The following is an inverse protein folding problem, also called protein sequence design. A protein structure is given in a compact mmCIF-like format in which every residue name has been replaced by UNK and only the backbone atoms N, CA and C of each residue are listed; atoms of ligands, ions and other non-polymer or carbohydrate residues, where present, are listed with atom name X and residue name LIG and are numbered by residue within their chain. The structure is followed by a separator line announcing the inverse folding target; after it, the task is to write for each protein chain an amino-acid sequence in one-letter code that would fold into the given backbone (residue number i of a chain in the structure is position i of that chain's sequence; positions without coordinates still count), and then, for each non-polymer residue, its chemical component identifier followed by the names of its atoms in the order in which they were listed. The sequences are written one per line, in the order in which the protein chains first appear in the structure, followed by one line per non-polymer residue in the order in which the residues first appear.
data_IF_654995911344
#
_entry.id   IF_654995911344
#
_cell.length_a   1.000
_cell.length_b   1.000
_cell.length_c   1.000
_cell.angle_alpha   90.00
_cell.angle_beta   90.00
_cell.angle_gamma   90.00
#
_symmetry.space_group_name_H-M   'P 1'
#
loop_
_entity.id
_entity.type
_entity.pdbx_description
1 polymer ?
#
# COMPACT_ATOMS: atom_id res chain seq x y z
N UNK A 1 34.21 -7.51 4.91
CA UNK A 1 33.55 -6.63 5.09
C UNK A 1 32.44 -6.32 3.84
N UNK A 2 31.61 -6.98 4.31
CA UNK A 2 30.15 -6.64 3.24
C UNK A 2 29.92 -5.08 2.48
N UNK A 3 30.00 -5.16 1.55
CA UNK A 3 29.58 -3.58 1.20
C UNK A 3 28.15 -3.70 1.58
N UNK A 4 27.53 -2.19 2.09
CA UNK A 4 26.56 -1.66 2.49
C UNK A 4 25.96 -1.76 0.99
N UNK A 5 24.89 -3.00 0.59
CA UNK A 5 23.92 -3.02 -0.11
C UNK A 5 23.16 -1.99 0.49
N UNK A 6 22.17 -0.87 -0.33
CA UNK A 6 21.21 -0.57 -0.43
C UNK A 6 20.41 -1.04 -1.26
N UNK A 7 18.45 -0.10 -1.40
CA UNK A 7 17.41 -0.79 -2.64
C UNK A 7 17.10 0.58 -3.12
N UNK A 8 17.26 0.83 -4.27
CA UNK A 8 16.99 1.67 -5.09
C UNK A 8 15.91 1.75 -5.73
N UNK A 9 14.87 2.46 -5.62
CA UNK A 9 13.34 2.36 -6.62
C UNK A 9 13.90 3.34 -7.57
N UNK A 10 13.64 1.91 -9.26
CA UNK A 10 14.46 2.62 -10.18
C UNK A 10 13.27 2.40 -11.20
N UNK A 11 12.15 2.55 -10.81
CA UNK A 11 10.70 2.51 -11.62
C UNK A 11 9.48 2.31 -10.88
N UNK A 12 8.58 3.12 -11.42
CA UNK A 12 7.12 3.07 -11.25
C UNK A 12 6.21 3.09 -11.54
N UNK A 13 5.05 2.07 -11.24
CA UNK A 13 3.79 2.11 -12.20
C UNK A 13 2.69 2.14 -11.14
N UNK A 14 1.56 2.71 -11.71
CA UNK A 14 -0.20 2.51 -11.29
C UNK A 14 -1.11 1.90 -12.10
N UNK A 15 -2.05 1.25 -11.35
CA UNK A 15 -3.12 1.49 -12.35
C UNK A 15 -4.15 1.18 -11.45
N UNK A 16 -5.52 1.95 -12.07
CA UNK A 16 -6.74 2.04 -11.25
C UNK A 16 -7.73 1.90 -11.87
N UNK A 17 -9.22 1.36 -11.32
CA UNK A 17 -10.30 0.68 -12.47
C UNK A 17 -10.68 2.30 -13.17
N UNK A 18 -11.27 2.07 -14.27
CA UNK A 18 -12.10 3.10 -14.93
C UNK A 18 -13.02 3.70 -14.34
N UNK A 19 -13.84 2.87 -13.92
CA UNK A 19 -15.08 3.06 -13.46
C UNK A 19 -15.31 4.07 -11.97
N UNK A 20 -15.20 5.19 -12.02
CA UNK A 20 -15.41 6.24 -11.25
C UNK A 20 -16.84 6.16 -10.25
N UNK A 21 -16.63 6.43 -8.68
CA UNK A 21 -18.06 6.44 -8.33
C UNK A 21 -17.42 7.47 -7.45
N UNK A 22 -18.74 8.30 -7.32
CA UNK A 22 -18.35 9.89 -6.80
C UNK A 22 -19.10 9.61 -4.86
N UNK A 23 -19.45 10.65 -4.15
CA UNK A 23 -19.54 10.29 -3.24
C UNK A 23 -21.42 10.81 -3.12
N UNK A 24 -21.93 11.61 -4.46
CA UNK A 24 -23.72 11.36 -4.67
C UNK A 24 -23.78 10.29 -5.16
N UNK A 25 -23.09 9.27 -5.89
CA UNK A 25 -23.22 7.88 -6.09
C UNK A 25 -23.78 6.73 -4.91
N UNK A 26 -22.87 6.62 -3.70
CA UNK A 26 -22.63 6.53 -2.67
C UNK A 26 -24.43 6.73 -1.79
N UNK A 27 -24.67 8.37 -2.48
CA UNK A 27 -25.72 8.89 -1.34
C UNK A 27 -26.99 8.00 -1.81
N UNK A 28 -27.00 7.49 -3.47
CA UNK A 28 -28.21 6.53 -3.59
C UNK A 28 -28.49 5.26 -2.74
N UNK A 29 -27.31 4.71 -2.20
CA UNK A 29 -27.14 3.47 -1.62
C UNK A 29 -27.19 3.37 -0.19
N UNK A 30 -26.67 4.17 0.44
CA UNK A 30 -26.68 4.69 2.03
C UNK A 30 -26.84 6.26 2.66
N UNK A 31 -27.16 6.11 3.55
CA UNK A 31 -27.76 7.68 4.11
C UNK A 31 -26.53 8.38 4.26
N UNK A 32 -26.27 9.16 3.46
CA UNK A 32 -24.81 9.87 3.19
C UNK A 32 -25.20 11.12 2.38
N UNK A 33 -24.03 11.81 2.28
CA UNK A 33 -23.91 13.23 1.34
C UNK A 33 -22.38 13.58 0.97
N UNK A 34 -22.40 14.01 0.41
CA UNK A 34 -20.68 14.71 -0.23
C UNK A 34 -20.04 15.60 1.11
N UNK A 35 -21.01 16.39 0.93
CA UNK A 35 -20.55 16.92 2.17
C UNK A 35 -19.84 16.38 3.73
N UNK A 36 -20.63 15.18 4.01
CA UNK A 36 -20.37 14.47 5.04
C UNK A 36 -19.06 13.54 5.15
N UNK A 37 -19.14 13.70 3.90
CA UNK A 37 -17.60 12.17 3.44
C UNK A 37 -16.55 13.19 3.41
N UNK A 38 -16.78 14.02 2.57
CA UNK A 38 -15.58 15.38 2.16
C UNK A 38 -14.90 16.16 3.73
N UNK A 39 -15.73 16.28 4.13
CA UNK A 39 -15.47 16.98 5.64
C UNK A 39 -14.87 16.18 6.35
N UNK A 40 -14.96 15.20 6.39
CA UNK A 40 -14.81 14.01 7.52
C UNK A 40 -13.34 13.06 7.23
N UNK A 41 -13.74 12.52 5.82
CA UNK A 41 -12.32 12.04 4.84
C UNK A 41 -11.54 12.66 4.19
N UNK A 42 -11.66 13.67 3.37
CA UNK A 42 -11.43 14.57 2.55
C UNK A 42 -11.32 13.54 1.16
N UNK A 43 -11.95 12.41 0.88
CA UNK A 43 -12.81 12.11 -0.46
C UNK A 43 -13.41 12.50 -0.81
N UNK A 44 -13.65 12.67 -2.30
CA UNK A 44 -14.74 12.87 -3.65
C UNK A 44 -14.85 11.86 -4.33
N UNK A 45 -14.20 10.78 -4.82
CA UNK A 45 -14.40 9.57 -5.06
C UNK A 45 -13.83 8.99 -5.27
N UNK A 46 -13.87 7.58 -5.96
CA UNK A 46 -13.57 6.66 -5.54
C UNK A 46 -13.26 5.52 -6.89
N UNK A 47 -12.31 4.71 -7.56
CA UNK A 47 -12.19 3.83 -8.36
C UNK A 47 -12.66 2.06 -7.70
N UNK A 48 -13.69 1.72 -8.82
CA UNK A 48 -14.13 0.50 -7.97
C UNK A 48 -14.01 -0.67 -9.50
N UNK A 49 -13.80 -1.53 -9.18
CA UNK A 49 -13.26 -2.39 -10.18
C UNK A 49 -15.02 -2.96 -11.01
N UNK A 50 -14.65 -4.03 -11.80
CA UNK A 50 -15.71 -4.45 -12.76
C UNK A 50 -15.15 -6.15 -12.21
N UNK A 51 -16.28 -6.93 -12.90
CA UNK A 51 -16.15 -7.95 -12.17
C UNK A 51 -14.76 -8.75 -13.26
N UNK A 52 -14.31 -7.79 -14.07
CA UNK A 52 -13.26 -8.60 -15.14
C UNK A 52 -12.23 -7.75 -14.42
N UNK A 53 -12.00 -7.08 -13.56
CA UNK A 53 -10.58 -6.31 -13.04
C UNK A 53 -10.76 -6.24 -11.74
N UNK A 54 -9.89 -7.97 -11.38
CA UNK A 54 -9.40 -8.36 -10.30
C UNK A 54 -8.29 -8.16 -9.85
N UNK A 55 -7.62 -7.88 -8.42
CA UNK A 55 -6.49 -8.03 -7.68
C UNK A 55 -5.04 -8.20 -8.60
N UNK A 56 -5.20 -9.26 -9.45
CA UNK A 56 -4.10 -9.45 -10.23
C UNK A 56 -3.85 -8.64 -10.97
N UNK A 57 -5.12 -8.57 -12.68
CA UNK A 57 -5.39 -7.92 -13.33
C UNK A 57 -4.53 -6.61 -13.21
N UNK A 58 -5.06 -5.84 -12.22
CA UNK A 58 -4.57 -4.33 -11.49
C UNK A 58 -3.40 -4.40 -10.96
N UNK A 59 -2.75 -5.56 -10.82
CA UNK A 59 -1.28 -5.76 -10.43
C UNK A 59 -0.35 -5.73 -11.16
N UNK A 60 -0.98 -6.31 -12.64
CA UNK A 60 -0.35 -6.90 -13.80
C UNK A 60 0.07 -5.53 -14.43
N UNK A 61 -1.05 -4.90 -14.70
CA UNK A 61 -1.01 -3.71 -15.50
C UNK A 61 -0.04 -2.54 -14.44
N UNK A 62 -0.02 -2.35 -13.47
CA UNK A 62 0.66 -1.80 -12.51
C UNK A 62 2.26 -2.28 -12.71
N UNK A 63 2.63 -3.56 -13.07
CA UNK A 63 4.04 -4.17 -12.85
C UNK A 63 4.32 -3.93 -14.32
N UNK A 64 3.83 -4.37 -15.90
CA UNK A 64 4.09 -3.66 -17.07
C UNK A 64 4.53 -2.26 -16.98
N UNK A 65 3.46 -0.86 -16.30
CA UNK A 65 4.13 0.06 -16.44
C UNK A 65 5.36 0.51 -15.95
N UNK A 66 5.67 -0.23 -14.31
CA UNK A 66 6.62 -0.19 -13.37
C UNK A 66 8.51 -0.71 -14.38
N UNK A 67 7.69 -1.96 -14.68
CA UNK A 67 9.25 -2.33 -15.71
C UNK A 67 9.29 -1.72 -17.07
N UNK A 68 8.43 -1.07 -17.71
CA UNK A 68 8.36 0.28 -18.57
C UNK A 68 9.32 0.96 -18.15
N UNK A 69 9.09 1.94 -17.05
CA UNK A 69 9.26 3.04 -16.75
C UNK A 69 11.17 3.03 -16.33
N UNK A 70 11.17 1.57 -15.67
CA UNK A 70 12.83 1.32 -15.04
C UNK A 70 13.47 0.85 -16.03
N UNK A 71 12.97 0.73 -17.60
CA UNK A 71 13.80 -0.14 -18.76
C UNK A 71 14.07 -1.42 -18.52
N UNK A 72 13.91 -2.18 -17.30
CA UNK A 72 13.75 -3.69 -16.82
C UNK A 72 13.12 -4.39 -17.85
N UNK A 73 13.75 -5.53 -18.42
CA UNK A 73 13.14 -6.33 -18.87
C UNK A 73 12.40 -7.59 -18.25
N UNK A 74 11.59 -7.96 -18.47
CA UNK A 74 10.40 -9.34 -17.04
C UNK A 74 11.59 -10.33 -16.43
N UNK A 75 11.97 -11.07 -18.00
CA UNK A 75 13.15 -11.71 -17.72
C UNK A 75 14.24 -11.66 -16.61
N UNK A 76 14.52 -10.21 -16.42
CA UNK A 76 15.49 -10.18 -15.41
C UNK A 76 15.36 -9.81 -13.99
N UNK A 77 14.08 -9.71 -13.63
CA UNK A 77 13.45 -10.16 -12.23
C UNK A 77 13.90 -11.23 -11.63
N UNK A 78 14.65 -11.25 -10.18
CA UNK A 78 14.96 -12.28 -9.70
C UNK A 78 13.83 -12.39 -8.48
N UNK A 79 13.07 -11.16 -7.93
CA UNK A 79 11.87 -11.88 -7.09
C UNK A 79 10.58 -10.62 -7.36
N UNK A 80 9.26 -11.23 -7.19
CA UNK A 80 7.86 -10.71 -7.23
C UNK A 80 7.38 -10.72 -5.85
N UNK A 81 7.29 -9.48 -4.91
CA UNK A 81 6.35 -9.60 -4.06
C UNK A 81 5.38 -9.04 -3.90
N UNK A 82 4.19 -9.79 -4.01
CA UNK A 82 2.28 -9.04 -3.85
C UNK A 82 1.94 -8.47 -2.61
N UNK A 83 2.24 -7.59 -2.09
CA UNK A 83 1.23 -7.09 -1.09
C UNK A 83 -0.27 -7.09 -1.13
N UNK A 84 -0.80 -7.80 -0.71
CA UNK A 84 -2.77 -8.10 -1.09
C UNK A 84 -3.32 -8.55 0.11
N UNK A 85 -4.21 -8.31 0.66
CA UNK A 85 -5.56 -8.67 1.51
C UNK A 85 -6.83 -9.21 0.85
N UNK A 86 -6.78 -9.03 -0.48
CA UNK A 86 -7.97 -9.25 -1.45
C UNK A 86 -7.38 -10.20 -3.01
N UNK A 87 -6.22 -11.25 -2.84
CA UNK A 87 -6.01 -11.88 -3.58
C UNK A 87 -7.43 -12.53 -4.38
N UNK A 88 -7.12 -12.97 -5.74
CA UNK A 88 -8.21 -13.22 -6.78
C UNK A 88 -8.69 -15.20 -6.23
N UNK A 89 -7.39 -15.60 -5.95
CA UNK A 89 -7.22 -16.91 -5.53
C UNK A 89 -7.07 -17.17 -4.15
N UNK A 90 -7.19 -18.43 -3.55
CA UNK A 90 -6.69 -18.77 -2.07
C UNK A 90 -5.14 -19.61 -2.70
N UNK A 91 -5.15 -19.74 -4.01
CA UNK A 91 -3.66 -20.12 -4.74
C UNK A 91 -4.33 -20.59 -5.87
N UNK A 92 -3.11 -20.35 -6.91
CA UNK A 92 -2.07 -19.79 -7.05
C UNK A 92 -2.13 -18.47 -6.11
N UNK A 93 -0.59 -18.09 -5.66
CA UNK A 93 -0.75 -16.44 -5.05
C UNK A 93 -0.51 -15.24 -6.33
N UNK A 94 -1.44 -14.25 -6.35
CA UNK A 94 -1.24 -13.04 -7.30
C UNK A 94 -0.22 -12.68 -7.30
N UNK A 95 1.43 -13.07 -7.44
CA UNK A 95 2.21 -12.40 -7.66
C UNK A 95 2.75 -14.16 -8.28
N UNK A 96 2.44 -14.75 -8.33
CA UNK A 96 2.33 -16.01 -9.42
C UNK A 96 1.63 -15.71 -10.79
N UNK A 97 0.42 -15.24 -10.67
CA UNK A 97 -0.45 -14.70 -11.77
C UNK A 97 -0.07 -13.66 -12.43
N UNK A 98 0.64 -12.28 -11.66
CA UNK A 98 1.34 -11.38 -12.19
C UNK A 98 2.78 -12.12 -12.96
N UNK A 99 3.56 -12.92 -12.02
CA UNK A 99 4.70 -13.24 -13.09
C UNK A 99 4.31 -14.05 -14.17
N UNK A 100 3.55 -14.84 -14.31
CA UNK A 100 2.74 -15.29 -15.51
C UNK A 100 2.73 -14.45 -16.61
N UNK A 101 1.85 -13.81 -16.12
CA UNK A 101 1.35 -12.41 -17.15
C UNK A 101 2.07 -11.36 -17.69
N UNK A 102 3.14 -11.33 -16.68
CA UNK A 102 4.20 -10.27 -17.42
C UNK A 102 5.85 -10.99 -18.38
N UNK A 103 5.26 -12.37 -18.20
CA UNK A 103 6.52 -13.10 -18.74
C UNK A 103 7.75 -13.54 -17.59
N UNK A 104 8.08 -13.32 -16.51
CA UNK A 104 9.05 -13.03 -15.51
C UNK A 104 9.57 -14.68 -14.80
N UNK A 105 9.37 -15.29 -15.77
CA UNK A 105 9.42 -16.80 -15.31
C UNK A 105 10.19 -17.51 -14.87
N UNK A 106 11.24 -16.24 -14.62
CA UNK A 106 12.58 -16.68 -13.67
C UNK A 106 12.57 -16.29 -12.32
N UNK A 107 11.57 -15.37 -11.67
CA UNK A 107 11.91 -14.55 -10.71
C UNK A 107 10.97 -15.78 -9.82
N UNK A 108 11.61 -15.88 -8.58
CA UNK A 108 10.70 -16.13 -7.16
C UNK A 108 9.22 -14.99 -7.06
N UNK A 109 8.30 -15.68 -7.08
CA UNK A 109 7.09 -14.70 -7.25
C UNK A 109 6.39 -15.51 -5.63
N UNK A 110 5.55 -14.48 -4.75
CA UNK A 110 5.08 -14.91 -3.88
C UNK A 110 3.95 -12.99 -2.91
N UNK A 111 2.66 -13.90 -2.47
CA UNK A 111 2.40 -12.66 -1.58
C UNK A 111 2.89 -12.63 -0.31
N UNK A 112 2.47 -11.38 0.25
CA UNK A 112 2.80 -11.05 1.75
C UNK A 112 1.38 -10.67 2.11
N UNK A 113 1.20 -10.49 2.98
CA UNK A 113 -0.38 -10.04 3.48
C UNK A 113 -0.11 -9.05 5.24
N UNK A 114 0.01 -7.88 5.39
CA UNK A 114 -0.07 -6.93 6.25
C UNK A 114 -1.06 -5.59 5.97
N UNK A 115 -1.93 -6.16 5.23
CA UNK A 115 -2.79 -5.08 4.98
C UNK A 115 -2.28 -3.49 4.57
N UNK A 116 -2.48 -2.80 4.72
CA UNK A 116 -2.51 -1.18 4.24
C UNK A 116 -1.20 -0.97 4.22
N UNK A 117 -0.50 -1.67 4.79
CA UNK A 117 1.24 -1.41 5.70
C UNK A 117 1.81 -2.18 4.74
N UNK A 118 0.96 -3.30 3.34
CA UNK A 118 1.50 -4.21 2.81
C UNK A 118 2.65 -3.74 1.54
N UNK A 119 3.18 -2.41 1.23
CA UNK A 119 3.64 -2.44 0.51
C UNK A 119 5.14 -1.78 1.06
N UNK A 120 5.25 -1.09 2.06
CA UNK A 120 6.49 -0.73 2.86
C UNK A 120 6.74 -2.55 3.74
N UNK A 121 5.75 -3.43 3.45
CA UNK A 121 6.82 -4.49 4.15
C UNK A 121 7.00 -5.08 3.32
N UNK A 122 6.58 -5.30 1.92
CA UNK A 122 7.03 -5.90 0.76
C UNK A 122 8.93 -5.39 0.26
N UNK A 123 8.76 -3.85 0.46
CA UNK A 123 9.63 -3.66 -0.12
C UNK A 123 11.02 -3.78 1.00
N UNK A 124 10.54 -3.77 2.43
CA UNK A 124 11.57 -3.79 3.38
C UNK A 124 12.29 -5.52 3.25
N UNK A 125 11.07 -6.50 3.23
CA UNK A 125 11.54 -7.65 2.64
C UNK A 125 12.59 -7.78 1.58
N UNK A 126 12.10 -7.18 0.61
CA UNK A 126 12.92 -7.40 -0.40
C UNK A 126 14.39 -6.71 -0.47
N UNK A 127 14.56 -5.69 0.15
CA UNK A 127 15.52 -4.82 1.02
C UNK A 127 17.00 -5.82 1.92
N UNK A 128 15.70 -6.84 2.44
CA UNK A 128 16.28 -8.12 3.42
C UNK A 128 17.28 -8.97 2.79
N UNK A 129 16.70 -9.35 1.12
CA UNK A 129 16.92 -10.30 0.48
C UNK A 129 18.24 -9.25 -0.08
N UNK A 130 17.98 -8.32 -0.72
CA UNK A 130 19.41 -7.71 -1.45
C UNK A 130 20.79 -7.85 -0.33
N UNK A 131 20.29 -7.40 0.75
CA UNK A 131 21.53 -7.07 2.03
C UNK A 131 21.71 -8.52 2.00
N UNK A 132 21.27 -9.27 1.67
CA UNK A 132 21.51 -11.19 2.17
C UNK A 132 22.27 -11.80 1.18
N UNK A 133 22.53 -10.68 -0.44
CA UNK A 133 23.11 -11.13 -1.56
C UNK A 133 22.50 -12.24 -2.16
N UNK A 134 21.01 -12.33 -1.62
CA UNK A 134 20.30 -13.36 -2.46
C UNK A 134 19.47 -13.33 -3.75
N UNK A 135 19.24 -11.86 -3.92
CA UNK A 135 18.93 -11.69 -5.16
C UNK A 135 19.24 -9.81 -4.96
N UNK A 136 19.00 -8.99 -6.97
CA UNK A 136 19.48 -7.97 -7.04
C UNK A 136 18.62 -7.08 -7.68
N UNK A 137 17.88 -8.14 -8.38
CA UNK A 137 16.44 -7.11 -8.82
C UNK A 137 15.05 -7.49 -8.26
N UNK A 138 14.19 -6.67 -8.03
CA UNK A 138 12.89 -6.74 -7.69
C UNK A 138 11.42 -6.11 -8.12
N UNK A 139 10.42 -6.68 -7.95
CA UNK A 139 9.31 -5.81 -8.50
C UNK A 139 8.97 -5.94 -6.79
N UNK A 140 7.69 -4.92 -6.34
CA UNK A 140 6.82 -5.04 -5.04
C UNK A 140 5.84 -4.38 -5.76
N UNK A 141 5.17 -4.99 -5.22
CA UNK A 141 3.75 -4.22 -5.61
C UNK A 141 2.39 -4.56 -4.75
N UNK A 142 1.75 -3.27 -4.38
CA UNK A 142 0.84 -3.11 -3.91
C UNK A 142 -0.42 -2.68 -4.09
N UNK A 143 -1.65 -4.50 -4.07
CA UNK A 143 -2.58 -4.44 -4.90
C UNK A 143 -4.32 -4.84 -4.12
N UNK A 144 -5.05 -4.20 -4.16
CA UNK A 144 -6.56 -4.80 -3.68
C UNK A 144 -7.50 -4.05 -3.88
N UNK A 145 -8.91 -5.02 -3.85
CA UNK A 145 -9.98 -4.88 -4.75
C UNK A 145 -10.88 -5.04 -3.80
N UNK A 146 -10.58 -3.80 -2.64
CA UNK A 146 -11.43 -4.09 -1.27
C UNK A 146 -12.78 -3.83 -1.52
N UNK A 147 -13.34 -3.39 -2.59
CA UNK A 147 -15.09 -3.20 -3.14
C UNK A 147 -15.50 -4.44 -2.63
N UNK A 148 -15.30 -5.70 -3.07
CA UNK A 148 -15.30 -7.48 -3.00
C UNK A 148 -15.50 -7.89 -1.72
N UNK A 149 -14.92 -6.60 -0.44
CA UNK A 149 -15.29 -7.38 1.09
C UNK A 149 -15.90 -6.15 1.65
N UNK A 150 -16.49 -4.92 1.21
CA UNK A 150 -16.85 -4.42 1.54
C UNK A 150 -18.69 -4.60 1.77
N UNK A 151 -19.43 -4.42 3.31
CA UNK A 151 -20.43 -4.30 3.04
C UNK A 151 -21.26 -2.65 2.48
N UNK A 152 -21.90 -2.94 1.16
CA UNK A 152 -22.36 -1.46 0.54
C UNK A 152 -23.42 -0.94 1.49
N UNK A 153 -24.07 -1.51 2.56
CA UNK A 153 -25.08 -1.40 3.66
C UNK A 153 -24.60 -0.71 4.57
N UNK A 154 -22.83 -0.69 5.05
CA UNK A 154 -22.15 -0.44 6.57
C UNK A 154 -21.70 1.08 5.31
N UNK A 155 -22.17 2.32 5.86
CA UNK A 155 -21.82 3.45 5.02
C UNK A 155 -20.37 3.83 6.11
N UNK A 156 -20.04 3.74 7.24
CA UNK A 156 -18.69 3.30 8.06
C UNK A 156 -17.86 2.89 7.67
N UNK A 157 -17.44 1.99 6.42
CA UNK A 157 -16.96 1.86 5.65
C UNK A 157 -16.91 1.33 4.33
N UNK A 158 -18.33 1.76 3.71
CA UNK A 158 -18.62 1.82 2.17
C UNK A 158 -17.93 3.29 1.38
N UNK A 159 -17.98 4.11 2.76
CA UNK A 159 -17.42 5.53 2.06
C UNK A 159 -16.14 5.95 1.77
N UNK A 160 -15.14 4.69 2.10
CA UNK A 160 -13.79 5.29 2.75
C UNK A 160 -13.07 4.76 1.68
N UNK A 161 -13.34 3.29 1.10
CA UNK A 161 -12.43 2.58 -0.06
C UNK A 161 -12.69 2.70 -1.39
N UNK A 162 -11.40 2.51 -2.08
CA UNK A 162 -11.61 2.50 -3.56
C UNK A 162 -10.55 1.05 -3.72
N UNK A 163 -10.78 1.08 -5.00
CA UNK A 163 -9.38 -0.52 -5.71
C UNK A 163 -8.71 0.10 -6.43
N UNK A 164 -7.16 -0.46 -6.74
CA UNK A 164 -6.09 0.15 -7.02
C UNK A 164 -5.02 -1.13 -7.18
N UNK A 165 -3.96 -0.70 -7.62
CA UNK A 165 -2.51 -1.28 -7.19
C UNK A 165 -1.19 -0.30 -8.08
N UNK A 166 -0.71 -0.17 -6.99
CA UNK A 166 0.92 0.56 -7.48
C UNK A 166 2.03 -0.64 -7.32
N UNK A 167 3.01 -0.15 -8.08
CA UNK A 167 4.44 -1.38 -8.27
C UNK A 167 5.25 -0.34 -8.52
N UNK A 168 6.40 -0.88 -8.21
CA UNK A 168 7.94 -0.85 -7.99
C UNK A 168 9.04 -1.33 -8.07
N UNK A 169 10.00 -1.05 -9.58
CA UNK A 169 10.83 -2.33 -9.69
C UNK A 169 12.13 -1.04 -8.49
N UNK A 170 12.47 -2.48 -7.94
CA UNK A 170 13.70 -1.87 -7.24
C UNK A 170 15.06 -2.65 -7.25
N UNK A 171 16.19 -2.19 -7.15
CA UNK A 171 17.98 -2.74 -7.53
C UNK A 171 18.52 -2.67 -6.17
N UNK A 172 19.26 -3.70 -5.88
CA UNK A 172 20.41 -3.20 -4.87
C UNK A 172 21.21 -2.90 -5.51
N UNK A 173 21.72 -1.97 -4.78
CA UNK A 173 22.90 -0.79 -5.05
C UNK A 173 23.73 -0.60 -3.87
N UNK A 174 25.34 -0.12 -4.18
CA UNK A 174 26.15 -0.42 -3.53
C UNK A 174 26.10 1.21 -2.56
N UNK A 175 25.54 2.24 -2.97
CA UNK A 175 25.37 3.73 -2.44
C UNK A 175 23.98 3.91 -2.49
N UNK A 176 23.67 4.50 -1.33
CA UNK A 176 22.29 5.44 -0.60
C UNK A 176 21.81 5.45 0.71
N UNK A 177 20.50 5.81 0.85
CA UNK A 177 20.23 5.50 2.44
C UNK A 177 18.95 4.87 2.49
N UNK A 178 19.14 3.82 2.75
CA UNK A 178 18.05 3.22 3.37
C UNK A 178 18.02 2.74 4.87
N UNK A 179 16.84 2.93 5.42
CA UNK A 179 16.54 2.98 7.25
C UNK A 179 15.37 2.04 6.65
N UNK A 180 14.80 1.63 7.62
CA UNK A 180 13.15 0.83 8.15
C UNK A 180 13.34 0.77 9.28
N UNK A 181 12.09 0.55 9.93
CA UNK A 181 11.13 0.02 10.79
C UNK A 181 9.88 -0.78 10.69
N UNK A 182 9.60 -1.65 11.16
CA UNK A 182 8.28 -2.24 10.93
C UNK A 182 8.31 -2.79 12.29
N UNK A 183 7.17 -2.67 12.27
CA UNK A 183 6.28 -3.55 13.80
C UNK A 183 4.61 -3.95 13.50
N UNK A 184 4.64 -4.89 14.58
CA UNK A 184 3.11 -5.13 14.78
C UNK A 184 2.50 -5.54 16.16
N UNK A 185 1.17 -5.56 16.51
CA UNK A 185 0.56 -5.41 18.06
C UNK A 185 -0.81 -6.45 17.37
N UNK A 186 -0.69 -7.74 17.71
CA UNK A 186 -2.30 -8.91 17.27
C UNK A 186 -2.69 -8.23 18.36
N UNK A 187 -2.84 -7.90 19.51
CA UNK A 187 -3.48 -7.76 20.69
C UNK A 187 -5.00 -6.63 20.07
N UNK A 188 -4.94 -5.98 19.07
CA UNK A 188 -5.56 -4.96 18.73
C UNK A 188 -6.30 -5.33 17.19
N UNK A 189 -6.40 -6.74 16.80
CA UNK A 189 -6.69 -7.07 15.29
C UNK A 189 -8.07 -6.89 15.22
N UNK A 190 -9.09 -7.21 16.16
CA UNK A 190 -10.40 -6.53 16.12
C UNK A 190 -10.46 -5.48 15.47
N UNK A 191 -10.02 -4.15 15.83
CA UNK A 191 -9.88 -2.73 15.63
C UNK A 191 -9.85 -2.65 14.01
N UNK A 192 -9.68 -3.36 13.20
CA UNK A 192 -9.38 -3.61 11.45
C UNK A 192 -9.81 -4.87 11.20
N UNK A 193 -10.73 -5.47 10.81
CA UNK A 193 -10.77 -7.24 10.42
C UNK A 193 -11.85 -7.10 9.38
N UNK A 194 -11.62 -8.42 8.36
CA UNK A 194 -12.03 -9.09 7.89
C UNK A 194 -12.43 -10.37 8.03
N UNK A 195 -13.33 -11.10 8.29
CA UNK A 195 -13.02 -12.73 8.27
C UNK A 195 -13.31 -13.45 6.96
N UNK A 196 -12.23 -14.17 7.05
CA UNK A 196 -11.84 -15.26 5.64
C UNK A 196 -13.23 -16.48 5.52
N UNK A 197 -13.19 -17.28 4.46
CA UNK A 197 -13.76 -17.79 4.76
C UNK A 197 -14.07 -18.85 5.95
N UNK A 198 -15.63 -19.27 6.66
CA UNK A 198 -15.19 -19.92 7.76
C UNK A 198 -15.01 -21.36 7.51
N UNK A 199 -15.21 -21.95 8.02
CA UNK A 199 -14.64 -23.18 8.17
C UNK A 199 -16.00 -23.89 8.27
N UNK A 200 -16.20 -24.63 6.79
CA UNK A 200 -17.26 -25.46 6.38
C UNK A 200 -17.39 -26.83 6.19
N UNK A 201 -17.31 -27.69 6.65
CA UNK A 201 -16.96 -28.91 6.56
C UNK A 201 -18.00 -30.30 6.78
N UNK A 202 -17.90 -31.56 6.03
CA UNK A 202 -18.93 -32.46 6.48
C UNK A 202 -18.74 -32.76 8.35
N UNK A 203 -18.09 -32.26 9.31
CA UNK A 203 -18.02 -32.20 10.81
C UNK A 203 -18.59 -31.07 10.86
N UNK A 204 -18.66 -29.89 10.30
CA UNK A 204 -19.26 -28.93 11.08
C UNK A 204 -21.01 -28.80 10.60
N UNK A 205 -21.21 -29.40 9.08
CA UNK A 205 -22.61 -29.17 8.93
C UNK A 205 -22.54 -27.89 8.65
N UNK A 206 -22.15 -27.21 8.54
CA UNK A 206 -22.39 -25.47 8.04
C UNK A 206 -22.09 -25.13 6.88
N UNK A 207 -22.51 -24.12 6.41
CA UNK A 207 -21.96 -23.84 5.32
C UNK A 207 -20.97 -22.39 5.23
N UNK A 208 -20.16 -22.71 4.35
CA UNK A 208 -19.39 -21.72 4.82
C UNK A 208 -19.64 -19.86 4.27
N UNK A 209 -19.18 -19.20 5.58
CA UNK A 209 -19.47 -17.86 5.11
C UNK A 209 -18.41 -17.00 4.58
N UNK A 210 -18.12 -15.91 3.53
CA UNK A 210 -17.09 -14.93 3.88
C UNK A 210 -17.54 -13.58 4.58
N UNK A 211 -16.97 -13.43 5.72
CA UNK A 211 -17.24 -12.20 6.16
C UNK A 211 -16.58 -11.06 5.57
N UNK A 212 -17.63 -9.74 5.81
CA UNK A 212 -17.42 -8.28 5.46
C UNK A 212 -16.19 -7.92 6.00
N UNK A 213 -15.69 -6.60 6.27
CA UNK A 213 -14.36 -5.44 6.94
C UNK A 213 -15.40 -5.21 7.48
N UNK A 214 -15.45 -4.99 8.83
CA UNK A 214 -15.68 -3.95 10.32
C UNK A 214 -14.02 -3.07 10.41
N UNK A 215 -14.89 -2.01 11.11
CA UNK A 215 -13.98 -1.55 11.34
C UNK A 215 -14.29 -0.60 12.14
N UNK A 216 -13.30 -0.25 13.79
CA UNK A 216 -13.38 1.00 14.71
C UNK A 216 -12.51 1.63 14.21
N UNK A 217 -13.20 2.81 13.70
CA UNK A 217 -12.20 4.30 13.23
C UNK A 217 -11.59 4.80 14.03
N UNK A 218 -12.28 5.25 15.34
CA UNK A 218 -11.26 5.85 16.47
C UNK A 218 -10.40 5.09 17.01
N UNK A 219 -10.11 3.75 17.27
CA UNK A 219 -9.15 2.88 17.58
C UNK A 219 -7.79 2.88 16.80
N UNK A 220 -8.32 2.67 15.30
CA UNK A 220 -7.26 3.13 14.06
C UNK A 220 -6.84 4.71 13.62
N UNK A 221 -7.76 5.03 14.32
CA UNK A 221 -7.04 6.62 13.95
C UNK A 221 -6.52 7.01 15.23
N UNK A 222 -6.76 6.93 16.47
CA UNK A 222 -5.64 7.21 17.84
C UNK A 222 -4.29 6.29 17.32
N UNK A 223 -4.42 4.93 16.41
CA UNK A 223 -2.64 4.20 16.74
C UNK A 223 -2.20 4.73 15.49
N UNK A 224 -2.66 5.27 14.35
CA UNK A 224 -2.36 5.84 13.63
C UNK A 224 -1.28 7.11 13.50
N UNK A 225 -2.04 8.46 14.38
CA UNK A 225 -1.36 9.01 14.73
C UNK A 225 -0.96 9.12 15.94
N UNK A 226 -0.83 8.03 16.47
CA UNK A 226 0.75 7.78 17.31
C UNK A 226 1.84 7.03 16.76
N UNK A 227 1.60 6.14 15.92
CA UNK A 227 2.93 5.04 16.07
C UNK A 227 3.20 4.91 14.62
N UNK A 228 2.61 5.88 13.29
CA UNK A 228 3.37 6.69 12.18
C UNK A 228 4.46 8.14 12.87
N UNK A 229 3.87 8.64 13.56
CA UNK A 229 5.26 9.64 14.02
C UNK A 229 6.52 8.60 14.38
N UNK A 230 6.20 7.85 15.26
CA UNK A 230 7.02 7.47 15.97
C UNK A 230 7.97 6.57 15.22
N UNK A 231 7.50 5.71 14.05
CA UNK A 231 8.25 5.23 13.27
C UNK A 231 9.18 6.18 12.28
N UNK A 232 8.28 7.41 12.09
CA UNK A 232 9.12 8.16 11.09
C UNK A 232 10.61 8.48 12.16
N UNK A 233 10.24 8.97 13.17
CA UNK A 233 11.21 9.25 14.45
C UNK A 233 12.11 8.50 14.64
N UNK A 234 12.03 6.99 14.52
CA UNK A 234 13.24 5.40 14.63
C UNK A 234 13.96 5.75 13.42
N UNK A 235 13.35 5.61 12.22
CA UNK A 235 14.62 5.92 10.82
C UNK A 235 14.95 6.98 10.78
N UNK A 236 14.69 8.81 11.36
CA UNK A 236 15.31 9.95 10.98
C UNK A 236 16.50 9.78 12.04
N UNK A 237 16.27 8.92 13.65
CA UNK A 237 17.43 8.65 14.15
C UNK A 237 18.35 7.34 14.06
N UNK A 238 18.23 6.76 13.54
CA UNK A 238 18.87 5.59 13.10
C UNK A 238 19.98 5.82 11.48
N UNK A 239 19.14 6.74 10.83
CA UNK A 239 19.86 7.40 9.69
C UNK A 239 20.62 8.65 10.16
N UNK A 240 20.78 9.54 11.28
CA UNK A 240 21.26 10.30 11.63
C UNK A 240 20.51 11.53 10.51
N UNK A 241 19.27 11.47 9.67
CA UNK A 241 18.96 12.45 8.77
C UNK A 241 18.10 13.52 9.47
N UNK A 242 18.38 14.69 9.13
CA UNK A 242 17.15 15.87 9.75
C UNK A 242 15.53 15.84 9.33
N UNK A 243 14.95 15.92 9.83
CA UNK A 243 13.98 16.10 9.28
C UNK A 243 13.69 17.09 8.57
N UNK A 244 14.06 18.04 8.18
CA UNK A 244 14.03 19.15 7.57
C UNK A 244 14.62 18.80 6.06
N UNK A 245 15.62 18.08 6.10
CA UNK A 245 16.18 17.25 4.37
C UNK A 245 15.02 16.15 4.09
N UNK A 246 13.95 15.54 4.62
CA UNK A 246 13.36 15.25 4.34
C UNK A 246 12.51 15.62 2.84
N UNK A 247 12.66 15.45 1.55
CA UNK A 247 11.21 16.16 0.63
C UNK A 247 9.97 16.36 0.53
N UNK A 248 9.40 14.49 1.01
CA UNK A 248 8.28 14.44 1.17
C UNK A 248 7.88 13.20 2.50
N UNK A 249 6.98 13.16 2.76
CA UNK A 249 6.61 12.15 3.64
C UNK A 249 5.14 11.78 3.23
N UNK A 250 5.19 10.25 1.93
CA UNK A 250 4.42 9.38 1.23
C UNK A 250 3.67 8.80 2.11
N UNK A 251 2.54 9.03 2.91
CA UNK A 251 1.64 8.35 3.78
C UNK A 251 0.70 7.34 3.20
N UNK A 252 0.35 6.58 3.68
CA UNK A 252 -0.54 5.63 3.65
C UNK A 252 -2.25 6.44 3.29
N UNK A 253 -2.93 6.62 2.31
CA UNK A 253 -3.41 7.10 2.12
C UNK A 253 -5.10 6.93 2.88
N UNK A 254 -5.31 6.89 4.41
CA UNK A 254 -6.64 6.76 4.89
C UNK A 254 -7.39 7.95 5.37
N UNK A 255 -6.92 8.72 5.56
CA UNK A 255 -8.10 10.12 5.81
C UNK A 255 -6.75 11.29 6.10
N UNK A 256 -8.08 12.47 5.36
CA UNK A 256 -6.95 13.81 5.72
C UNK A 256 -6.54 14.30 6.95
N UNK A 257 -7.40 14.13 7.62
CA UNK A 257 -7.58 14.32 9.24
C UNK A 257 -6.46 13.63 10.27
N UNK A 258 -6.04 12.24 9.56
CA UNK A 258 -4.60 11.49 10.23
C UNK A 258 -3.26 12.55 9.56
N UNK A 259 -3.42 12.86 8.53
CA UNK A 259 -2.20 13.47 7.90
C UNK A 259 -2.20 14.74 8.73
N UNK A 260 -3.09 15.86 8.84
CA UNK A 260 -2.85 16.73 9.33
C UNK A 260 -2.55 16.82 11.08
N UNK A 261 -2.84 15.99 11.53
CA UNK A 261 -2.34 15.03 13.09
C UNK A 261 -1.01 14.79 12.91
N UNK A 262 -0.91 13.84 11.86
CA UNK A 262 0.96 13.13 11.90
C UNK A 262 1.83 14.58 11.37
N UNK A 263 1.77 15.69 10.53
CA UNK A 263 2.27 16.99 10.34
C UNK A 263 2.14 17.37 11.55
N UNK A 264 1.15 18.22 12.33
CA UNK A 264 1.23 19.07 13.41
C UNK A 264 2.33 17.83 14.32
N UNK A 265 1.86 16.71 14.62
CA UNK A 265 2.89 16.22 15.88
C UNK A 265 4.44 16.00 15.18
N UNK A 266 5.00 16.14 13.99
CA UNK A 266 6.20 16.29 13.75
C UNK A 266 6.79 17.39 13.68
N UNK A 267 5.74 18.33 13.21
CA UNK A 267 5.81 19.86 13.38
C UNK A 267 6.06 20.39 11.73
N UNK A 268 5.94 19.19 10.66
CA UNK A 268 6.41 19.43 9.28
C UNK A 268 5.37 20.05 8.70
N UNK A 269 5.48 21.06 7.97
CA UNK A 269 3.92 21.97 7.12
C UNK A 269 3.52 20.67 6.19
N UNK A 270 2.10 21.03 6.06
CA UNK A 270 1.39 20.42 4.86
C UNK A 270 1.81 19.77 4.11
N UNK A 271 2.45 20.41 3.53
CA UNK A 271 3.10 20.72 1.64
C UNK A 271 4.26 19.46 1.62
N UNK A 272 4.73 18.82 2.61
CA UNK A 272 5.57 18.10 2.78
C UNK A 272 4.91 16.45 2.66
N UNK A 273 3.26 16.62 2.75
CA UNK A 273 1.99 15.50 2.65
C UNK A 273 1.86 15.14 1.58
N UNK A 274 2.40 15.00 0.45
CA UNK A 274 1.53 15.20 -0.73
C UNK A 274 0.15 13.57 -0.67
N UNK A 275 -0.63 13.80 -1.03
CA UNK A 275 -1.88 13.04 -1.13
C UNK A 275 -2.72 13.31 -2.68
N UNK A 276 -3.38 11.73 -2.72
CA UNK A 276 -4.70 11.84 -3.92
C UNK A 276 -5.61 10.75 -3.00
N UNK A 277 -6.05 11.03 -2.27
CA UNK A 277 -7.11 10.47 -1.28
C UNK A 277 -8.17 10.67 -1.97
N UNK A 278 -8.15 12.30 -2.20
CA UNK A 278 -9.52 12.99 -2.70
C UNK A 278 -10.23 12.28 -4.69
N UNK A 279 -9.43 11.61 -5.12
CA UNK A 279 -9.74 10.80 -6.06
C UNK A 279 -9.87 9.67 -6.06
N UNK A 280 -9.17 8.79 -5.28
CA UNK A 280 -9.01 7.09 -5.42
C UNK A 280 -9.45 6.66 -3.91
N UNK A 281 -9.78 7.28 -2.55
CA UNK A 281 -9.98 7.13 -1.70
C UNK A 281 -8.64 6.13 -1.09
N UNK A 282 -9.57 5.27 -0.43
CA UNK A 282 -8.23 4.48 0.62
C UNK A 282 -8.55 3.09 -0.19
N UNK A 283 -7.37 2.87 -0.86
CA UNK A 283 -6.47 1.77 -1.80
C UNK A 283 -5.94 0.56 -1.64
N UNK A 284 -6.03 0.36 0.30
CA UNK A 284 -5.43 -0.35 1.41
C UNK A 284 -3.77 -0.20 1.08
N UNK A 285 -3.03 -1.38 0.44
CA UNK A 285 -1.39 -1.27 0.32
C UNK A 285 -1.40 -0.90 -0.85
N UNK A 286 -2.15 -0.44 -1.95
CA UNK A 286 -2.08 0.39 -3.46
C UNK A 286 -1.77 1.94 -3.18
N UNK A 287 -1.69 2.55 -1.53
CA UNK A 287 -2.14 3.69 -1.87
C UNK A 287 -0.97 4.76 -1.82
N UNK A 288 0.45 3.69 -1.45
CA UNK A 288 1.36 3.89 -1.28
C UNK A 288 1.95 4.52 -2.56
N UNK A 289 2.19 3.32 -3.02
CA UNK A 289 2.74 3.10 -4.58
C UNK A 289 1.61 3.74 -5.68
N UNK A 290 1.12 3.94 -5.80
CA UNK A 290 0.17 4.47 -6.67
C UNK A 290 0.12 6.31 -6.44
N UNK A 291 0.44 6.70 -5.57
CA UNK A 291 0.68 7.99 -5.21
C UNK A 291 2.31 8.79 -5.27
N UNK A 292 2.94 7.65 -4.84
CA UNK A 292 4.00 7.44 -5.02
C UNK A 292 4.71 7.41 -7.21
N UNK A 293 4.25 6.27 -7.54
CA UNK A 293 4.07 6.68 -9.50
C UNK A 293 3.55 7.80 -9.86
N UNK A 294 2.60 8.76 -9.13
CA UNK A 294 1.61 9.94 -9.65
C UNK A 294 3.30 11.39 -9.58
N UNK A 295 3.57 11.00 -8.19
CA UNK A 295 4.79 12.14 -7.72
C UNK A 295 6.15 12.18 -9.04
N UNK A 296 6.02 10.53 -9.71
CA UNK A 296 7.65 10.47 -10.07
C UNK A 296 7.27 10.99 -11.63
N UNK A 297 5.87 10.27 -11.68
CA UNK A 297 5.43 10.90 -13.30
C UNK A 297 5.24 12.42 -13.26
N UNK A 298 5.00 13.29 -12.73
CA UNK A 298 4.84 14.76 -12.41
C UNK A 298 6.08 15.29 -12.07
N UNK A 299 7.50 14.43 -12.13
CA UNK A 299 8.60 14.89 -11.82
C UNK A 299 8.82 15.83 -10.18
N UNK A 300 7.95 15.43 -9.51
CA UNK A 300 7.68 16.15 -7.87
C UNK A 300 8.77 15.81 -7.26
N UNK A 301 9.70 14.47 -7.74
CA UNK A 301 10.58 13.73 -6.89
C UNK A 301 11.76 13.38 -7.77
N UNK A 302 12.98 14.13 -7.72
CA UNK A 302 14.42 13.98 -8.40
C UNK A 302 15.42 13.00 -7.79
N UNK A 303 16.18 12.32 -8.07
CA UNK A 303 16.83 11.37 -7.89
C UNK A 303 18.18 11.96 -6.93
N UNK A 304 18.19 11.65 -5.92
CA UNK A 304 19.07 12.09 -4.73
C UNK A 304 17.94 12.73 -3.62
N UNK A 305 17.06 13.23 -3.77
CA UNK A 305 15.34 12.94 -2.57
C UNK A 305 15.74 12.32 -1.75
N UNK A 306 15.49 12.87 -0.44
CA UNK A 306 15.18 11.95 0.44
C UNK A 306 13.42 11.84 0.68
N UNK A 307 13.34 10.71 1.00
CA UNK A 307 11.79 10.55 1.32
C UNK A 307 11.50 9.34 2.20
N UNK A 308 10.44 9.81 2.77
CA UNK A 308 9.64 8.85 3.59
C UNK A 308 8.51 7.85 3.40
N UNK A 309 8.52 7.67 3.25
CA UNK A 309 7.47 5.82 2.87
C UNK A 309 6.78 5.17 4.20
N UNK A 310 5.35 5.37 4.49
CA UNK A 310 4.87 4.59 5.68
C UNK A 310 3.34 4.10 5.68
N UNK A 311 3.34 3.11 6.01
CA UNK A 311 2.15 2.82 6.16
C UNK A 311 1.70 2.33 7.52
N UNK A 312 0.47 1.81 7.70
CA UNK A 312 -0.23 1.54 9.03
C UNK A 312 -1.66 0.61 8.58
N UNK A 313 -1.86 -0.17 9.13
CA UNK A 313 -3.06 -0.96 8.55
C UNK A 313 -3.75 -2.13 9.83
N UNK A 314 -4.62 -2.88 9.30
CA UNK A 314 -4.76 -4.37 9.78
C UNK A 314 -3.94 -4.83 10.80
N UNK A 315 -4.06 -5.65 11.72
CA UNK A 315 -2.92 -6.32 12.39
C UNK A 315 -3.02 -6.46 13.89
N UNK A 316 -3.13 -5.44 14.30
CA UNK A 316 -1.97 -4.06 13.48
C UNK A 316 -0.99 -4.03 13.13
N UNK A 317 -0.52 -3.64 12.31
CA UNK A 317 0.99 -3.09 11.82
C UNK A 317 1.07 -2.10 11.14
N UNK A 318 2.32 -1.69 11.24
CA UNK A 318 3.00 -0.55 10.71
C UNK A 318 4.63 -0.70 10.14
N UNK A 319 5.23 0.35 9.58
CA UNK A 319 6.08 0.60 9.36
C UNK A 319 6.68 2.23 8.56
N UNK A 320 7.82 2.57 8.68
CA UNK A 320 8.40 3.51 7.91
C UNK A 320 9.60 3.08 7.36
N UNK A 321 10.10 3.98 6.08
CA UNK A 321 11.44 3.33 5.27
C UNK A 321 11.54 4.70 4.90
N UNK A 322 12.79 5.41 5.18
CA UNK A 322 13.54 6.57 4.98
C UNK A 322 14.49 5.67 3.60
N UNK A 323 14.50 6.14 2.16
CA UNK A 323 15.06 6.16 1.31
C UNK A 323 15.18 7.19 0.55
N UNK A 324 16.40 7.46 -0.10
CA UNK A 324 16.57 8.32 -0.76
C UNK A 324 16.79 7.73 -2.82
N UNK A 325 16.00 8.39 -3.10
CA UNK A 325 15.39 8.41 -4.76
C UNK A 325 16.29 8.21 -5.61
#
# INVERSE_FOLDING_TARGET
MGEYMTTKIIGTGSAVPEQVVTNDDLSKIVDTNDEWIRTRTGIRERRIASEESGTSHLATLAAAEALKQAGVAAEDLDIIILATSTADHCFPSGACEVQAAIGAHRAVAFDISAACSGFVFALNTVHSFFKAGIYQTGLIIGADTLSKIIDWKDRSTCVLFGDGAGAAVVKAEENGSFYMTLGSDGRKSSALECRSRTTGNFLTKTEPELGYMTMDGQEVFKFAVKTVPESIHTVLSESNTPIDEIKYFILHQANYRIFESIAKRLKVPMEKFPTNLERFGNTSAATVPILLDEMNREGKIERGDKIILAGFGAGLTWGATLLEW
#
